data_IF_907882772265
#
_entry.id   IF_907882772265
#
_cell.length_a   1.000
_cell.length_b   1.000
_cell.length_c   1.000
_cell.angle_alpha   90.00
_cell.angle_beta   90.00
_cell.angle_gamma   90.00
#
_symmetry.space_group_name_H-M   'P 1'
#
loop_
_entity.id
_entity.type
_entity.pdbx_description
1 polymer ?
#
# COMPACT_ATOMS: atom_id res chain seq x y z
N UNK A 1 -3.57 -18.86 -0.11
CA UNK A 1 -2.33 -18.37 0.17
C UNK A 1 -2.69 -16.97 0.34
N UNK A 2 -2.14 -16.84 1.71
CA UNK A 2 -2.26 -15.36 1.85
C UNK A 2 -1.93 -14.21 1.28
N UNK A 3 -2.36 -13.50 0.44
CA UNK A 3 -1.06 -12.37 -0.73
C UNK A 3 -0.31 -11.55 -0.14
N UNK A 4 0.21 -11.86 0.49
CA UNK A 4 1.39 -10.49 1.12
C UNK A 4 1.63 -9.66 -0.04
N UNK A 5 1.43 -8.70 0.23
CA UNK A 5 1.84 -7.32 -0.20
C UNK A 5 3.22 -7.15 -1.09
N UNK A 6 3.68 -6.76 -2.04
CA UNK A 6 5.14 -6.67 -2.49
C UNK A 6 5.60 -5.65 -1.60
N UNK A 7 6.54 -5.57 -1.61
CA UNK A 7 8.06 -4.56 -0.76
C UNK A 7 8.38 -3.80 -1.85
N UNK A 8 8.44 -2.31 -1.55
CA UNK A 8 9.04 -1.56 -2.74
C UNK A 8 10.05 -1.68 -2.60
N UNK A 9 10.06 -1.46 -4.37
CA UNK A 9 11.25 -1.95 -5.38
C UNK A 9 12.50 -0.79 -4.96
N UNK A 10 12.26 0.47 -4.54
CA UNK A 10 12.67 1.38 -4.26
C UNK A 10 12.50 2.18 -3.30
N UNK A 11 13.35 2.98 -2.22
CA UNK A 11 12.82 3.92 -1.26
C UNK A 11 12.93 5.49 -1.34
N UNK A 12 12.91 5.95 -2.60
CA UNK A 12 13.07 7.11 -2.84
C UNK A 12 12.15 8.03 -3.38
N UNK A 13 11.26 9.25 -3.79
CA UNK A 13 10.86 9.58 -3.60
C UNK A 13 9.57 9.47 -4.65
N UNK A 14 9.64 7.76 -5.62
CA UNK A 14 8.74 7.23 -5.87
C UNK A 14 8.00 6.52 -5.02
N UNK A 15 8.06 6.43 -3.86
CA UNK A 15 6.87 5.96 -2.74
C UNK A 15 5.54 6.93 -3.26
N UNK A 16 4.96 6.21 -2.72
CA UNK A 16 3.47 6.74 -2.86
C UNK A 16 2.54 6.10 -1.58
N UNK A 17 1.87 6.44 -0.69
CA UNK A 17 0.97 5.54 0.01
C UNK A 17 -0.67 5.71 -0.36
N UNK A 18 -1.29 4.52 -0.41
CA UNK A 18 -2.58 3.98 -0.45
C UNK A 18 -4.02 4.66 0.11
N UNK A 19 -4.08 5.86 -0.12
CA UNK A 19 -5.35 6.70 0.71
C UNK A 19 -6.08 5.58 1.50
N UNK A 20 -6.36 4.21 1.21
CA UNK A 20 -7.62 3.54 1.78
C UNK A 20 -6.75 2.97 3.15
N UNK A 21 -5.87 2.14 2.74
CA UNK A 21 -5.17 1.04 3.78
C UNK A 21 -4.10 1.51 4.19
N UNK A 22 -3.24 2.55 3.67
CA UNK A 22 -1.69 2.94 3.74
C UNK A 22 -0.68 2.35 3.51
N UNK A 23 -0.96 1.73 2.63
CA UNK A 23 0.07 0.23 2.09
C UNK A 23 0.97 1.22 0.94
N UNK A 24 2.59 1.01 1.38
CA UNK A 24 3.47 1.88 0.74
C UNK A 24 4.24 1.15 -0.31
N UNK A 25 4.36 1.33 -1.13
CA UNK A 25 5.02 0.85 -2.82
C UNK A 25 5.16 2.41 -3.77
N UNK A 26 6.23 1.99 -4.77
CA UNK A 26 6.42 2.54 -5.87
C UNK A 26 4.90 2.90 -6.84
N UNK A 27 5.32 3.98 -7.33
CA UNK A 27 4.04 4.18 -8.39
C UNK A 27 3.90 3.35 -9.35
N UNK A 28 5.17 2.96 -10.00
CA UNK A 28 5.20 1.81 -10.91
C UNK A 28 4.52 0.33 -10.43
N UNK A 29 4.68 0.13 -9.32
CA UNK A 29 4.20 -1.40 -8.48
C UNK A 29 2.76 -1.39 -8.31
N UNK A 30 2.39 0.40 -8.23
CA UNK A 30 0.75 0.44 -7.86
C UNK A 30 0.43 0.61 -9.24
N UNK A 31 0.73 1.19 -10.33
CA UNK A 31 0.63 1.19 -11.85
C UNK A 31 0.67 -0.59 -12.08
N UNK A 32 1.33 -1.15 -11.92
CA UNK A 32 1.36 -2.76 -12.56
C UNK A 32 0.54 -3.74 -11.67
N UNK A 33 0.31 -3.45 -10.95
CA UNK A 33 -0.10 -4.53 -9.90
C UNK A 33 -1.29 -4.20 -8.98
N UNK A 34 -1.61 -2.79 -8.82
CA UNK A 34 -2.74 -2.39 -8.05
C UNK A 34 -1.98 -2.79 -6.42
N UNK A 35 -3.03 -2.32 -5.60
CA UNK A 35 -3.14 -2.39 -4.26
C UNK A 35 -3.81 -3.60 -3.91
N UNK A 36 -3.37 -4.57 -3.00
CA UNK A 36 -3.51 -5.84 -2.50
C UNK A 36 -4.32 -5.67 -1.53
N UNK A 37 -4.71 -5.02 -1.10
CA UNK A 37 -5.63 -4.19 0.23
C UNK A 37 -6.88 -3.86 -0.61
N UNK A 38 -6.70 -3.05 -2.02
CA UNK A 38 -7.56 -2.54 -2.07
C UNK A 38 -8.10 -2.52 -3.39
N UNK A 39 -8.39 -4.35 -3.97
CA UNK A 39 -8.35 -4.63 -5.48
C UNK A 39 -9.83 -3.67 -6.66
N UNK A 40 -10.29 -3.05 -5.56
CA UNK A 40 -11.64 -2.18 -6.13
C UNK A 40 -11.13 -0.67 -6.58
N UNK A 41 -10.12 -0.33 -6.32
CA UNK A 41 -9.19 0.58 -6.96
C UNK A 41 -8.72 0.37 -8.95
N UNK A 42 -8.81 -0.36 -8.58
CA UNK A 42 -8.78 -1.05 -10.29
C UNK A 42 -7.61 -0.77 -10.86
N UNK A 43 -6.18 -0.13 -10.02
CA UNK A 43 -5.20 0.48 -10.46
C UNK A 43 -4.24 0.15 -11.67
N UNK A 44 -4.72 -1.31 -11.92
CA UNK A 44 -3.90 -2.28 -13.07
C UNK A 44 -4.61 -1.71 -14.39
N UNK A 45 -5.63 -1.58 -14.27
CA UNK A 45 -6.29 -1.74 -15.28
C UNK A 45 -6.63 0.07 -15.71
N UNK A 46 -6.55 0.51 -14.99
CA UNK A 46 -6.88 2.30 -15.29
C UNK A 46 -5.81 3.17 -13.92
N UNK A 47 -4.63 3.47 -14.95
CA UNK A 47 -3.15 4.05 -14.66
C UNK A 47 -3.97 5.24 -13.86
N UNK A 48 -4.62 5.85 -14.26
CA UNK A 48 -4.73 7.49 -13.54
C UNK A 48 -4.99 7.47 -12.62
N UNK A 49 -5.92 6.02 -11.89
CA UNK A 49 -6.49 6.07 -10.26
C UNK A 49 -4.92 6.08 -9.45
N UNK A 50 -4.04 5.46 -9.84
CA UNK A 50 -2.87 5.60 -8.99
C UNK A 50 -2.34 7.01 -8.15
N UNK A 51 -2.77 7.86 -9.29
CA UNK A 51 -2.86 9.08 -8.34
C UNK A 51 -3.81 9.92 -7.73
N UNK A 52 -4.54 9.13 -8.11
CA UNK A 52 -6.34 9.47 -7.28
C UNK A 52 -6.13 9.15 -6.09
N UNK A 53 -6.16 7.65 -6.11
CA UNK A 53 -6.10 6.86 -4.59
C UNK A 53 -4.64 6.74 -3.28
N UNK A 54 -3.66 7.28 -4.27
CA UNK A 54 -2.38 7.08 -3.27
C UNK A 54 -1.81 8.84 -3.27
N UNK A 55 -0.85 9.02 -2.44
CA UNK A 55 -0.02 9.97 -1.94
C UNK A 55 1.12 9.90 -1.97
N UNK A 56 2.43 10.51 -2.50
CA UNK A 56 3.23 10.74 -2.29
C UNK A 56 4.04 11.54 -0.79
N UNK A 57 3.00 12.00 -0.22
CA UNK A 57 3.14 13.02 0.85
C UNK A 57 2.42 12.42 1.78
N UNK A 58 3.24 11.27 2.70
CA UNK A 58 3.57 10.35 3.91
C UNK A 58 4.53 10.33 5.02
N UNK A 59 4.51 10.13 6.04
CA UNK A 59 5.35 10.11 7.45
C UNK A 59 5.62 9.41 8.14
N UNK A 60 6.90 8.60 7.91
CA UNK A 60 7.27 6.88 8.52
C UNK A 60 6.53 6.22 7.27
N UNK A 61 7.26 4.60 8.07
CA UNK A 61 7.07 3.43 7.07
C UNK A 61 7.17 2.69 8.56
N UNK A 62 6.49 1.81 8.50
CA UNK A 62 6.27 0.53 9.65
C UNK A 62 6.23 -0.75 8.03
N UNK A 63 7.25 -1.71 8.56
CA UNK A 63 6.95 -3.19 8.05
C UNK A 63 6.18 -3.87 8.74
N UNK A 64 5.32 -4.28 8.61
CA UNK A 64 4.45 -5.18 9.17
C UNK A 64 3.95 -6.73 8.35
N UNK A 65 4.48 -7.85 9.29
CA UNK A 65 4.44 -9.25 8.89
C UNK A 65 3.41 -9.82 9.18
N UNK A 66 3.13 -9.60 10.84
CA UNK A 66 1.74 -10.76 11.56
C UNK A 66 0.79 -9.29 11.87
N UNK A 67 0.08 -8.03 10.90
CA UNK A 67 -1.17 -7.45 11.41
C UNK A 67 -1.75 -8.55 12.05
N UNK A 68 -2.29 -9.76 12.39
CA UNK A 68 -3.10 -9.92 13.52
C UNK A 68 -2.77 -10.36 14.78
N UNK A 69 -1.62 -10.37 14.92
CA UNK A 69 -0.57 -10.43 16.23
C UNK A 69 0.03 -9.00 16.66
N UNK A 70 -0.07 -7.90 16.06
CA UNK A 70 0.69 -6.85 16.44
C UNK A 70 0.05 -5.94 16.64
N UNK A 71 0.42 -5.07 17.96
CA UNK A 71 -0.43 -4.03 18.52
C UNK A 71 -0.01 -2.53 17.63
N UNK A 72 1.20 -2.48 16.88
CA UNK A 72 1.08 -1.62 16.26
C UNK A 72 0.18 -1.25 14.70
N UNK A 73 -0.19 -2.71 14.40
CA UNK A 73 -0.61 -2.90 13.36
C UNK A 73 -2.63 -2.90 13.78
N UNK A 74 -2.54 -3.17 14.96
CA UNK A 74 -3.74 -2.79 15.75
C UNK A 74 -4.59 -1.03 16.21
N UNK A 75 -3.10 -0.28 16.30
CA UNK A 75 -3.10 0.50 16.76
C UNK A 75 -3.57 1.42 15.37
N UNK A 76 -2.68 1.47 14.31
CA UNK A 76 -2.88 1.83 13.21
C UNK A 76 -3.76 1.55 12.36
N UNK A 77 -5.02 0.73 12.79
CA UNK A 77 -6.06 0.01 12.26
C UNK A 77 -5.70 -0.72 10.97
N UNK A 78 -4.61 -1.60 10.70
CA UNK A 78 -4.43 -2.38 9.33
C UNK A 78 -4.03 -3.60 9.81
N UNK A 79 -4.90 -4.12 11.42
CA UNK A 79 -4.28 -5.50 11.31
C UNK A 79 -5.80 -6.21 10.46
N UNK A 80 -7.35 -6.26 9.93
CA UNK A 80 -7.70 -6.41 9.14
C UNK A 80 -8.20 -5.77 7.53
N UNK A 81 -7.41 -5.53 6.93
CA UNK A 81 -7.18 -5.07 5.80
C UNK A 81 -6.86 -5.91 5.13
#
# INVERSE_FOLDING_TARGET
MDNAAQVPTGFGHELRACLRCRLVKTYDQFRETGCENCPFFNMDKDHERVVDCTTPNFNGIISCMDPTKSWAARWLRIYEI
#
